data_IF_773843293095
#
_entry.id   IF_773843293095
#
_cell.length_a   1.000
_cell.length_b   1.000
_cell.length_c   1.000
_cell.angle_alpha   90.00
_cell.angle_beta   90.00
_cell.angle_gamma   90.00
#
_symmetry.space_group_name_H-M   'P 1'
#
loop_
_entity.id
_entity.type
_entity.pdbx_description
1 polymer ?
#
# COMPACT_ATOMS: atom_id res chain seq x y z
N UNK A 1 5.99 6.38 3.04
CA UNK A 1 4.83 7.23 2.88
C UNK A 1 3.18 6.57 3.16
N UNK A 2 2.59 6.91 3.52
CA UNK A 2 1.14 6.32 3.82
C UNK A 2 0.13 7.50 3.53
N UNK A 3 -0.51 7.05 2.71
CA UNK A 3 -2.04 7.87 2.12
C UNK A 3 -3.30 7.35 2.91
N UNK A 4 -3.19 7.82 3.82
CA UNK A 4 -4.46 7.35 4.37
C UNK A 4 -6.33 8.12 3.74
N UNK A 5 -7.59 7.73 3.64
CA UNK A 5 -8.51 8.92 3.17
C UNK A 5 -9.72 7.71 3.45
N UNK A 6 -10.90 8.32 3.61
CA UNK A 6 -12.02 7.71 3.78
C UNK A 6 -12.03 7.16 1.97
N UNK A 7 -13.60 6.12 1.81
CA UNK A 7 -13.55 5.10 -0.25
C UNK A 7 -14.42 7.29 -0.40
N UNK A 8 -14.18 6.96 -1.63
CA UNK A 8 -13.95 8.21 -2.56
C UNK A 8 -13.28 10.06 -1.94
N UNK A 9 -12.60 9.67 -1.86
CA UNK A 9 -11.41 10.57 -1.50
C UNK A 9 -10.69 10.82 -2.52
N UNK A 10 -10.23 9.72 -3.93
CA UNK A 10 -9.64 10.05 -4.93
C UNK A 10 -7.87 9.34 -4.54
N UNK A 11 -8.03 9.01 -3.38
CA UNK A 11 -6.82 7.60 -3.48
C UNK A 11 -6.08 7.10 -4.42
N UNK A 12 -7.21 6.69 -5.71
CA UNK A 12 -6.37 5.38 -6.58
C UNK A 12 -5.99 6.62 -7.80
N UNK A 13 -6.62 7.76 -7.89
CA UNK A 13 -6.58 8.50 -9.04
C UNK A 13 -5.18 9.03 -8.49
N UNK A 14 -5.20 9.64 -7.40
CA UNK A 14 -3.53 10.12 -6.77
C UNK A 14 -2.49 9.38 -6.61
N UNK A 15 -2.34 8.04 -6.50
CA UNK A 15 -1.36 6.94 -6.91
C UNK A 15 -1.21 7.00 -8.31
N UNK A 16 -2.21 6.62 -9.64
CA UNK A 16 -1.91 6.89 -10.69
C UNK A 16 -1.11 8.29 -11.29
N UNK A 17 -1.70 9.19 -11.28
CA UNK A 17 -0.76 10.56 -10.70
C UNK A 17 0.41 10.43 -10.60
N UNK A 18 0.85 9.97 -9.13
CA UNK A 18 1.70 9.86 -8.37
C UNK A 18 2.98 9.12 -9.40
N UNK A 19 2.69 7.92 -9.88
CA UNK A 19 3.41 6.87 -10.51
C UNK A 19 3.82 7.48 -11.42
N UNK A 20 2.49 8.14 -12.69
CA UNK A 20 3.14 8.43 -13.90
C UNK A 20 4.49 9.76 -13.73
N UNK A 21 3.87 10.47 -12.43
CA UNK A 21 5.52 11.47 -11.75
C UNK A 21 6.78 10.79 -11.75
N UNK A 22 6.99 9.92 -11.05
CA UNK A 22 7.71 9.17 -10.99
C UNK A 22 8.72 8.52 -12.16
N UNK A 23 7.28 7.77 -12.82
CA UNK A 23 8.36 7.45 -13.93
C UNK A 23 8.95 8.45 -15.15
N UNK A 24 7.95 9.91 -14.69
CA UNK A 24 8.74 10.90 -15.64
C UNK A 24 10.39 11.02 -14.62
N UNK A 25 10.13 10.60 -13.65
CA UNK A 25 11.59 11.15 -12.89
C UNK A 25 12.39 9.80 -13.49
N UNK A 26 12.33 8.68 -14.50
CA UNK A 26 13.13 7.34 -14.60
C UNK A 26 12.96 6.74 -13.42
N UNK A 27 12.38 6.65 -12.79
CA UNK A 27 12.50 5.85 -11.05
C UNK A 27 11.40 4.50 -12.01
N UNK A 28 11.62 3.51 -11.82
CA UNK A 28 11.29 2.10 -11.50
C UNK A 28 10.13 1.94 -10.50
N UNK A 29 9.17 2.05 -11.13
CA UNK A 29 7.72 2.03 -10.01
C UNK A 29 7.12 0.37 -10.03
N UNK A 30 6.95 -0.49 -8.83
CA UNK A 30 6.42 -1.19 -8.62
C UNK A 30 4.62 -0.85 -8.79
N UNK A 31 3.37 -1.13 -9.20
CA UNK A 31 2.46 -0.40 -8.57
C UNK A 31 1.73 -1.76 -7.98
N UNK A 32 1.53 -2.07 -6.83
CA UNK A 32 0.68 -3.26 -6.50
C UNK A 32 -0.16 -2.89 -5.47
N UNK A 33 -1.33 -4.08 -5.30
CA UNK A 33 -2.29 -4.07 -4.39
C UNK A 33 -2.72 -5.29 -3.75
N UNK A 34 -3.60 -5.30 -2.39
CA UNK A 34 -3.83 -6.13 -1.78
C UNK A 34 -4.95 -7.37 -2.58
N UNK A 35 -5.55 -7.04 -3.50
CA UNK A 35 -6.41 -7.78 -4.31
C UNK A 35 -6.36 -7.80 -6.12
N UNK A 36 -6.74 -8.58 -6.76
CA UNK A 36 -6.43 -8.76 -8.16
C UNK A 36 -7.53 -7.48 -8.21
N UNK A 37 -8.73 -7.13 -8.34
CA UNK A 37 -9.37 -6.04 -7.97
C UNK A 37 -8.67 -4.42 -8.58
N UNK A 38 -8.34 -4.50 -6.97
CA UNK A 38 -7.35 -3.67 -6.45
C UNK A 38 -6.27 -3.24 -7.59
N UNK A 39 -5.62 -4.17 -8.09
CA UNK A 39 -4.45 -4.29 -8.44
C UNK A 39 -4.54 -3.86 -10.24
N UNK A 40 -5.49 -4.10 -10.85
CA UNK A 40 -5.72 -3.66 -12.13
C UNK A 40 -6.36 -1.94 -12.05
N UNK A 41 -7.44 -1.68 -11.12
CA UNK A 41 -7.84 -0.29 -10.64
C UNK A 41 -6.37 0.67 -10.77
N UNK A 42 -5.08 0.47 -10.15
CA UNK A 42 -3.93 1.09 -10.16
C UNK A 42 -2.97 0.32 -11.65
N UNK A 43 -3.66 -0.08 -12.62
CA UNK A 43 -2.40 -0.61 -13.77
C UNK A 43 -1.59 -1.13 -13.50
N UNK A 44 -1.78 -1.73 -12.05
CA UNK A 44 -0.82 -3.16 -11.76
C UNK A 44 -1.16 -4.40 -11.02
N UNK A 45 -0.49 -4.71 -10.34
CA UNK A 45 -0.37 -6.46 -10.47
C UNK A 45 -0.94 -6.52 -8.62
N UNK A 46 -1.73 -7.72 -8.06
CA UNK A 46 -1.44 -7.91 -6.70
C UNK A 46 0.26 -8.07 -6.02
N UNK A 47 0.31 -7.68 -5.01
CA UNK A 47 1.50 -7.73 -4.20
C UNK A 47 2.28 -9.34 -4.51
N UNK A 48 1.49 -10.39 -4.28
CA UNK A 48 1.47 -11.43 -4.37
C UNK A 48 2.52 -11.93 -5.89
N UNK A 49 1.48 -11.70 -6.71
CA UNK A 49 2.18 -11.61 -8.30
C UNK A 49 3.20 -11.02 -8.55
N UNK A 50 3.24 -9.92 -8.19
CA UNK A 50 4.46 -9.11 -8.24
C UNK A 50 5.89 -9.68 -7.72
N UNK A 51 5.74 -9.76 -6.92
CA UNK A 51 7.01 -10.56 -5.93
C UNK A 51 7.34 -11.73 -5.23
N UNK A 52 6.24 -12.73 -6.30
CA UNK A 52 6.44 -14.39 -6.05
C UNK A 52 5.91 -14.58 -4.24
N UNK A 53 5.27 -14.29 -3.98
CA UNK A 53 5.12 -14.47 -2.42
C UNK A 53 4.13 -15.52 -2.56
N UNK A 54 3.90 -17.04 -2.10
CA UNK A 54 3.33 -17.63 -1.67
C UNK A 54 1.70 -16.79 -0.82
N UNK A 55 0.96 -18.09 -1.25
CA UNK A 55 -0.05 -17.81 -0.25
C UNK A 55 0.28 -17.46 1.39
N UNK A 56 1.08 -18.56 1.38
CA UNK A 56 1.48 -18.43 3.07
C UNK A 56 2.65 -17.44 3.37
N UNK A 57 2.43 -16.44 2.91
CA UNK A 57 3.70 -15.56 3.29
C UNK A 57 5.28 -15.39 2.47
N UNK A 58 5.90 -16.58 1.93
CA UNK A 58 7.07 -16.80 1.82
C UNK A 58 7.52 -16.55 0.41
N UNK A 59 8.77 -16.03 0.39
CA UNK A 59 8.86 -14.83 -0.92
C UNK A 59 9.89 -16.36 -1.79
N UNK A 60 9.03 -16.36 -2.69
CA UNK A 60 9.93 -17.71 -3.61
C UNK A 60 10.95 -16.47 -4.55
N UNK A 61 11.63 -16.72 -4.54
CA UNK A 61 12.47 -15.95 -4.61
C UNK A 61 12.85 -16.35 -5.97
N UNK A 62 12.34 -15.37 -7.68
CA UNK A 62 12.17 -15.87 -8.82
C UNK A 62 13.12 -14.63 -9.82
N UNK A 63 13.00 -13.19 -8.74
CA UNK A 63 13.71 -11.85 -9.44
C UNK A 63 13.94 -11.32 -8.01
N UNK A 64 14.97 -10.05 -8.42
CA UNK A 64 15.88 -9.28 -7.64
C UNK A 64 14.69 -7.85 -7.28
N UNK A 65 14.17 -7.89 -5.85
CA UNK A 65 13.68 -6.70 -5.74
C UNK A 65 14.08 -5.06 -5.26
N UNK A 66 15.47 -5.14 -5.74
CA UNK A 66 16.28 -4.11 -5.52
C UNK A 66 15.91 -3.45 -7.52
N UNK A 67 15.34 -4.31 -8.21
CA UNK A 67 14.82 -3.68 -9.40
C UNK A 67 13.99 -2.66 -9.61
N UNK A 68 13.61 -2.40 -8.36
CA UNK A 68 12.47 -1.05 -8.30
C UNK A 68 12.93 0.09 -7.15
N UNK A 69 13.21 1.38 -7.83
CA UNK A 69 13.13 2.57 -6.52
C UNK A 69 12.09 2.76 -5.83
N UNK A 70 10.57 2.35 -6.19
CA UNK A 70 9.69 2.61 -5.30
C UNK A 70 8.69 2.01 -5.36
N UNK A 71 7.92 1.53 -4.39
CA UNK A 71 6.92 0.41 -4.37
C UNK A 71 5.97 0.40 -3.65
N UNK A 72 4.58 0.68 -4.40
CA UNK A 72 3.09 1.14 -4.31
C UNK A 72 2.48 0.15 -3.73
N UNK A 73 1.54 0.62 -2.43
CA UNK A 73 1.07 -0.71 -2.15
C UNK A 73 -0.37 0.19 -1.80
N UNK A 74 -1.38 -0.51 -2.71
CA UNK A 74 -2.85 -0.03 -2.55
C UNK A 74 -4.23 -0.97 -0.93
N UNK A 75 -4.82 -0.79 -0.91
CA UNK A 75 -5.32 -1.47 -0.27
C UNK A 75 -5.07 -2.20 0.91
N UNK A 76 -4.11 -1.71 1.65
CA UNK A 76 -3.28 -1.97 2.58
C UNK A 76 -4.17 -2.26 3.83
N UNK A 77 -5.19 -2.04 3.86
CA UNK A 77 -5.91 -2.07 5.33
C UNK A 77 -5.92 -4.14 5.51
N UNK A 78 -6.05 -4.79 4.05
CA UNK A 78 -5.80 -6.37 4.09
C UNK A 78 -4.56 -6.58 4.15
N UNK A 79 -3.70 -6.18 4.23
CA UNK A 79 -1.79 -6.18 4.32
C UNK A 79 -1.43 -6.89 6.26
N UNK A 80 -0.79 -7.82 5.52
CA UNK A 80 -0.77 -8.45 6.92
C UNK A 80 0.49 -7.90 7.61
N UNK A 81 0.97 -7.64 8.82
CA UNK A 81 1.85 -7.16 9.64
C UNK A 81 3.04 -8.44 9.12
N UNK A 82 2.93 -9.76 9.69
CA UNK A 82 3.56 -10.10 9.28
C UNK A 82 4.15 -10.44 7.99
N UNK A 83 3.63 -10.20 7.01
CA UNK A 83 3.99 -10.16 5.70
C UNK A 83 4.89 -8.59 5.28
N UNK A 84 4.16 -8.08 5.96
CA UNK A 84 4.95 -6.43 5.98
C UNK A 84 6.73 -6.56 6.92
N UNK A 85 6.37 -7.23 7.87
CA UNK A 85 7.65 -6.98 8.34
C UNK A 85 8.72 -8.32 7.81
N UNK A 86 8.10 -9.13 6.85
CA UNK A 86 9.73 -10.21 6.36
C UNK A 86 9.67 -9.42 5.05
N UNK A 87 8.82 -8.31 4.45
CA UNK A 87 8.94 -7.85 2.98
C UNK A 87 10.59 -6.77 3.40
N UNK A 88 10.11 -6.14 4.90
CA UNK A 88 11.66 -5.49 4.80
C UNK A 88 12.65 -6.16 5.24
N UNK A 89 12.67 -6.84 6.48
CA UNK A 89 13.53 -8.14 6.24
C UNK A 89 14.87 -8.02 4.68
N UNK A 90 13.27 -9.11 3.90
CA UNK A 90 14.01 -9.60 2.69
C UNK A 90 14.74 -8.67 1.97
N UNK A 91 14.26 -7.12 1.87
CA UNK A 91 15.08 -6.10 0.84
C UNK A 91 15.80 -5.58 1.51
N UNK A 92 16.51 -5.92 2.98
CA UNK A 92 17.51 -5.64 3.70
C UNK A 92 18.16 -6.56 3.54
N UNK A 93 18.10 -7.48 3.22
CA UNK A 93 19.22 -8.51 3.00
C UNK A 93 19.56 -8.58 1.82
N UNK A 94 18.62 -8.43 1.02
CA UNK A 94 19.11 -8.66 -0.48
C UNK A 94 19.80 -7.35 -1.12
N UNK A 95 19.90 -6.26 0.00
CA UNK A 95 20.72 -4.73 -0.51
C UNK A 95 22.02 -4.87 0.61
N UNK A 96 22.36 -6.04 0.88
CA UNK A 96 23.25 -5.94 2.12
C UNK A 96 23.46 -4.37 2.69
N UNK A 97 22.35 -4.37 3.50
CA UNK A 97 21.90 -3.03 3.84
C UNK A 97 20.75 -3.22 5.25
N UNK A 98 21.24 -3.71 6.42
CA UNK A 98 20.60 -4.27 7.86
C UNK A 98 19.69 -2.86 8.12
N UNK A 99 20.47 -2.09 8.35
CA UNK A 99 19.93 -0.33 9.29
C UNK A 99 18.98 0.63 8.15
N UNK A 100 18.79 0.11 7.02
CA UNK A 100 18.47 1.20 5.98
C UNK A 100 16.53 0.27 5.65
N UNK A 101 15.71 0.92 6.15
CA UNK A 101 14.31 0.27 6.14
C UNK A 101 13.86 -0.51 4.24
N UNK A 102 13.63 -1.25 4.16
CA UNK A 102 13.63 -1.79 2.81
C UNK A 102 14.76 -1.51 1.89
N UNK A 103 15.77 -2.05 2.45
CA UNK A 103 17.04 -1.71 1.95
C UNK A 103 17.10 -0.76 0.99
N UNK A 104 16.48 0.65 1.34
CA UNK A 104 16.57 1.93 0.67
C UNK A 104 15.62 1.88 -0.53
N UNK A 105 14.57 1.14 -0.44
CA UNK A 105 13.27 1.33 -1.68
C UNK A 105 12.76 2.00 -0.90
N UNK A 106 12.04 2.75 -1.50
CA UNK A 106 10.87 3.85 -0.93
C UNK A 106 9.56 3.31 -1.10
N UNK A 107 8.69 3.24 -0.01
CA UNK A 107 7.34 2.33 -0.13
C UNK A 107 6.63 3.50 0.08
N UNK A 108 5.36 3.21 -0.41
CA UNK A 108 4.60 4.31 -0.80
C UNK A 108 3.28 3.24 -0.67
N UNK A 109 2.52 3.64 1.04
CA UNK A 109 1.31 2.67 1.64
C UNK A 109 0.17 3.24 1.02
N UNK A 110 -1.17 2.69 0.52
CA UNK A 110 -2.42 3.41 0.48
C UNK A 110 -3.50 2.79 1.40
N UNK A 111 -4.81 2.88 1.34
CA UNK A 111 -5.60 2.27 2.16
C UNK A 111 -6.55 3.46 3.20
N UNK A 112 -7.46 2.02 3.51
CA UNK A 112 -7.95 3.28 4.65
C UNK A 112 -8.26 1.35 5.73
N UNK A 113 -7.85 1.94 6.63
CA UNK A 113 -7.92 0.65 7.97
C UNK A 113 -9.33 0.46 8.58
N UNK A 114 -9.88 1.70 8.46
CA UNK A 114 -11.73 1.26 8.98
C UNK A 114 -12.60 0.36 8.00
N UNK A 115 -11.70 -0.04 6.88
CA UNK A 115 -12.32 -0.78 5.94
C UNK A 115 -11.93 -1.90 6.41
N UNK A 116 -12.67 -3.36 5.31
CA UNK A 116 -12.17 -4.25 5.87
C UNK A 116 -10.63 -4.60 6.37
N UNK A 117 -10.38 -5.24 7.17
CA UNK A 117 -8.56 -5.93 7.38
C UNK A 117 -8.54 -7.40 7.26
N UNK A 118 -7.41 -7.61 7.92
CA UNK A 118 -6.75 -9.06 7.53
C UNK A 118 -7.34 -10.30 7.93
N UNK A 119 -7.80 -10.97 7.26
CA UNK A 119 -8.35 -12.21 7.79
C UNK A 119 -7.41 -13.10 8.78
N UNK A 120 -7.58 -13.37 10.01
CA UNK A 120 -7.16 -14.37 10.51
C UNK A 120 -5.54 -13.81 10.76
N UNK A 121 -5.23 -13.03 10.69
CA UNK A 121 -3.51 -12.01 10.89
C UNK A 121 -4.01 -10.81 11.83
N UNK A 122 -2.61 -10.12 12.19
CA UNK A 122 -2.51 -8.95 12.64
C UNK A 122 -2.56 -8.07 11.32
N UNK A 123 -3.31 -6.77 11.58
CA UNK A 123 -3.06 -5.82 10.55
C UNK A 123 -1.25 -5.51 10.12
N UNK A 124 -0.99 -4.86 9.21
CA UNK A 124 0.14 -3.94 9.08
C UNK A 124 0.08 -2.61 9.80
N UNK A 125 -1.61 -1.88 10.34
CA UNK A 125 -1.57 -0.79 11.29
C UNK A 125 -0.49 -1.33 12.78
N UNK A 126 -0.58 -2.30 13.08
CA UNK A 126 0.25 -2.52 14.06
C UNK A 126 1.76 -2.89 14.10
N UNK A 127 2.28 -2.83 13.39
CA UNK A 127 3.71 -2.93 12.97
C UNK A 127 4.23 -1.37 13.58
N UNK A 128 5.23 -2.27 14.26
CA UNK A 128 6.07 -0.99 14.83
C UNK A 128 6.86 0.21 13.57
N UNK A 129 7.28 -0.75 12.17
CA UNK A 129 8.06 -0.50 11.28
C UNK A 129 7.08 0.75 10.43
N UNK A 130 5.72 0.10 10.39
CA UNK A 130 4.61 1.56 9.77
C UNK A 130 4.55 2.35 10.72
N UNK A 131 4.76 2.40 12.60
CA UNK A 131 4.16 3.33 12.98
C UNK A 131 5.26 4.42 13.03
N UNK A 132 7.02 3.96 13.15
CA UNK A 132 8.10 4.37 13.33
C UNK A 132 8.98 4.97 11.85
N UNK A 133 8.58 4.80 10.64
CA UNK A 133 9.38 5.01 9.67
C UNK A 133 7.86 5.97 8.44
N UNK A 134 7.11 5.57 8.67
CA UNK A 134 5.66 6.60 7.58
C UNK A 134 5.43 7.83 8.24
N UNK A 135 5.74 8.61 6.85
CA UNK A 135 4.88 9.81 7.10
C UNK A 135 3.63 9.72 6.80
N UNK A 136 2.70 9.92 7.48
CA UNK A 136 0.92 10.14 7.49
C UNK A 136 0.12 10.80 6.88
N UNK A 137 0.10 10.35 5.62
CA UNK A 137 -0.78 11.69 4.61
C UNK A 137 -2.37 11.25 4.81
N UNK A 138 -3.36 11.99 5.41
CA UNK A 138 -4.75 11.80 5.38
C UNK A 138 -6.05 12.48 4.14
N UNK A 139 -6.76 12.07 3.19
CA UNK A 139 -7.18 12.67 1.98
C UNK A 139 -8.59 13.13 2.73
N UNK A 140 -9.08 14.63 3.52
CA UNK A 140 -10.26 14.80 3.31
C UNK A 140 -11.54 14.63 2.74
N UNK A 141 -11.24 15.31 1.48
CA UNK A 141 -12.36 15.97 0.47
C UNK A 141 -12.76 14.58 -0.22
N UNK A 142 -14.20 14.63 0.17
CA UNK A 142 -14.76 13.41 -0.92
C UNK A 142 -15.20 14.29 -2.50
N UNK A 143 -14.91 13.30 -2.82
CA UNK A 143 -15.18 12.95 -4.54
C UNK A 143 -16.07 12.89 -5.52
N UNK A 144 -16.43 11.56 -4.52
CA UNK A 144 -17.12 10.49 -5.20
C UNK A 144 -18.87 10.92 -4.78
N UNK A 145 -19.43 11.60 -4.13
CA UNK A 145 -20.10 11.58 -3.35
C UNK A 145 -20.76 13.77 -3.15
N UNK A 146 -20.16 14.02 -3.83
CA UNK A 146 -19.91 15.62 -4.05
C UNK A 146 -21.77 15.80 -4.20
N UNK A 147 -22.21 15.47 -4.95
CA UNK A 147 -23.27 15.80 -5.57
C UNK A 147 -24.33 15.53 -4.28
N UNK A 148 -24.12 14.87 -2.96
CA UNK A 148 -25.57 13.96 -2.24
C UNK A 148 -24.70 14.42 -0.72
N UNK A 149 -24.71 15.44 -0.02
CA UNK A 149 -23.83 16.03 1.33
C UNK A 149 -24.52 14.89 2.39
N UNK A 150 -25.63 14.52 2.39
CA UNK A 150 -26.63 13.62 3.06
C UNK A 150 -26.06 12.61 3.16
N UNK A 151 -25.98 11.47 2.14
CA UNK A 151 -25.51 10.46 1.76
C UNK A 151 -24.19 10.05 1.55
N UNK A 152 -23.21 11.23 1.44
CA UNK A 152 -21.54 11.29 2.21
C UNK A 152 -21.34 11.38 3.89
N UNK A 153 -22.76 12.07 4.39
CA UNK A 153 -22.21 12.32 5.52
C UNK A 153 -22.37 10.86 6.65
N UNK A 154 -23.92 10.19 6.17
CA UNK A 154 -24.15 8.85 6.39
C UNK A 154 -23.19 7.83 6.80
N UNK A 155 -22.73 7.48 5.40
CA UNK A 155 -21.41 6.85 4.96
C UNK A 155 -20.15 7.23 5.88
N UNK A 156 -20.03 8.58 6.25
CA UNK A 156 -18.62 8.76 7.22
C UNK A 156 -19.32 8.36 8.59
N UNK A 157 -20.73 8.63 8.97
CA UNK A 157 -20.91 8.45 10.63
C UNK A 157 -20.77 6.47 10.76
N UNK A 158 -21.11 5.54 9.49
CA UNK A 158 -20.93 4.33 9.23
C UNK A 158 -19.89 3.83 9.09
N UNK A 159 -18.24 4.58 8.86
CA UNK A 159 -17.46 4.47 8.96
C UNK A 159 -16.77 4.15 9.90
N UNK A 160 -17.51 4.93 11.25
CA UNK A 160 -16.72 5.26 11.91
C UNK A 160 -17.53 4.33 13.90
N UNK A 161 -18.61 3.41 13.26
CA UNK A 161 -19.06 2.99 14.01
C UNK A 161 -20.35 3.74 15.05
#
# INVERSE_FOLDING_TARGET
MYIGGSAGTGKTVLLRVLCKRLQAHRLRVAMTATTGVAGCHISGSTFHHAFGVSSRGEFLRRHSLLEYDVIVIDEVSMFSKRLFDDFDKVLRDEAGTPDLPFGGIQIILCGDFLQLGCINEGSLICSQLFHNIFVKLRLHTQVRQTANSQFAHDLQVMRLG
#
